data_IF_499423952002
#
_entry.id   IF_499423952002
#
_cell.length_a   1.000
_cell.length_b   1.000
_cell.length_c   1.000
_cell.angle_alpha   90.00
_cell.angle_beta   90.00
_cell.angle_gamma   90.00
#
_symmetry.space_group_name_H-M   'P 1'
#
loop_
_entity.id
_entity.type
_entity.pdbx_description
1 polymer ?
#
# COMPACT_ATOMS: atom_id res chain seq x y z
N UNK A 1 11.28 -8.37 -1.83
CA UNK A 1 11.83 -8.40 -2.41
C UNK A 1 12.33 -7.23 -3.38
N UNK A 2 12.16 -6.30 -3.45
CA UNK A 2 12.92 -5.07 -4.21
C UNK A 2 13.94 -5.28 -5.53
N UNK A 3 13.71 -6.27 -5.91
CA UNK A 3 14.01 -6.53 -7.20
C UNK A 3 13.29 -7.59 -8.29
N UNK A 4 13.08 -7.14 -9.35
CA UNK A 4 11.92 -8.44 -9.88
C UNK A 4 11.97 -9.52 -9.86
N UNK A 5 13.12 -10.08 -9.75
CA UNK A 5 13.27 -11.81 -9.54
C UNK A 5 12.57 -12.46 -7.68
N UNK A 6 12.90 -11.53 -7.35
CA UNK A 6 12.89 -11.61 -6.05
C UNK A 6 11.22 -11.13 -5.33
N UNK A 7 10.61 -10.10 -6.22
CA UNK A 7 9.32 -10.05 -5.86
C UNK A 7 8.07 -10.59 -6.56
N UNK A 8 8.61 -11.48 -7.79
CA UNK A 8 7.71 -12.67 -8.38
C UNK A 8 8.27 -14.13 -7.79
N UNK A 9 9.15 -14.02 -7.42
CA UNK A 9 9.25 -15.03 -6.67
C UNK A 9 8.71 -15.06 -4.99
N UNK A 10 8.46 -14.48 -4.50
CA UNK A 10 7.78 -13.83 -3.30
C UNK A 10 6.07 -14.03 -3.90
N UNK A 11 5.44 -13.68 -4.84
CA UNK A 11 4.33 -13.51 -5.16
C UNK A 11 3.75 -15.21 -5.59
N UNK A 12 4.76 -15.98 -6.34
CA UNK A 12 4.79 -17.25 -6.92
C UNK A 12 4.24 -18.00 -5.67
N UNK A 13 5.01 -17.98 -4.69
CA UNK A 13 5.09 -18.56 -3.12
C UNK A 13 3.72 -18.20 -3.17
N UNK A 14 2.98 -16.84 -2.46
CA UNK A 14 2.16 -17.05 -2.18
C UNK A 14 1.00 -17.57 -3.19
N UNK A 15 1.17 -17.32 -4.26
CA UNK A 15 0.33 -18.12 -5.24
C UNK A 15 -0.22 -19.74 -4.74
N UNK A 16 0.70 -20.52 -4.44
CA UNK A 16 0.57 -21.72 -3.78
C UNK A 16 0.18 -21.76 -2.51
N UNK A 17 0.72 -20.98 -1.69
CA UNK A 17 0.12 -20.75 -0.14
C UNK A 17 -1.73 -20.59 -0.82
N UNK A 18 -2.01 -19.91 -1.39
CA UNK A 18 -3.37 -19.62 -1.93
C UNK A 18 -4.00 -20.71 -2.18
N UNK A 19 -3.56 -21.68 -2.93
CA UNK A 19 -3.86 -23.33 -3.43
C UNK A 19 -3.88 -24.04 -2.14
N UNK A 20 -3.16 -24.25 -0.97
CA UNK A 20 -2.84 -25.39 -0.44
C UNK A 20 -3.49 -25.01 1.17
N UNK A 21 -3.56 -23.84 1.77
CA UNK A 21 -3.97 -23.05 2.56
C UNK A 21 -5.29 -23.18 3.48
N UNK A 22 -5.78 -23.41 4.52
CA UNK A 22 -7.01 -23.59 5.24
C UNK A 22 -7.66 -22.35 4.98
N UNK A 23 -7.06 -20.84 4.81
CA UNK A 23 -7.38 -19.31 5.03
C UNK A 23 -7.51 -19.29 3.69
N UNK A 24 -8.19 -17.69 3.54
CA UNK A 24 -8.34 -17.21 2.28
C UNK A 24 -6.80 -16.25 2.42
N UNK A 25 -6.59 -16.33 1.10
CA UNK A 25 -5.12 -15.62 0.78
C UNK A 25 -5.70 -14.63 0.06
N UNK A 26 -4.83 -13.38 0.18
CA UNK A 26 -4.55 -11.97 -0.77
C UNK A 26 -3.31 -12.33 -1.27
N UNK A 27 -3.11 -11.66 -2.06
CA UNK A 27 -1.20 -11.43 -2.62
C UNK A 27 -1.26 -9.84 -2.96
N UNK A 28 -0.71 -9.49 -2.33
CA UNK A 28 -0.50 -7.82 -2.06
C UNK A 28 1.10 -7.69 -2.65
N UNK A 29 0.93 -7.46 -4.67
CA UNK A 29 2.64 -6.80 -4.80
C UNK A 29 3.14 -5.66 -4.05
N UNK A 30 4.05 -5.38 -2.99
CA UNK A 30 4.89 -4.85 -2.88
C UNK A 30 6.46 -3.81 -3.12
N UNK A 31 6.01 -3.85 -4.35
CA UNK A 31 7.67 -3.47 -5.25
C UNK A 31 7.98 -2.15 -4.69
N UNK A 32 6.94 -1.02 -4.40
CA UNK A 32 7.17 0.06 -3.56
C UNK A 32 7.35 0.37 -2.51
N UNK A 33 7.42 -0.81 -1.51
CA UNK A 33 7.63 -0.29 -0.69
C UNK A 33 9.48 0.06 0.09
N UNK A 34 9.68 0.18 -0.24
CA UNK A 34 11.38 0.84 -0.72
C UNK A 34 12.11 0.64 -1.90
N UNK A 35 13.25 1.73 -1.91
CA UNK A 35 13.84 1.83 -3.28
C UNK A 35 15.38 0.73 -2.93
N UNK A 36 14.87 -0.17 -3.88
CA UNK A 36 16.25 -1.20 -4.18
C UNK A 36 17.80 -1.26 -3.97
N UNK A 37 18.20 -2.04 -3.51
CA UNK A 37 19.59 -1.12 -2.80
C UNK A 37 20.62 -0.68 -4.30
N UNK A 38 20.28 -1.60 -5.03
CA UNK A 38 20.83 -1.02 -6.68
C UNK A 38 20.25 0.50 -7.34
N UNK A 39 19.30 1.08 -6.75
CA UNK A 39 18.82 2.17 -7.20
C UNK A 39 19.10 3.24 -5.91
N UNK A 40 19.91 2.90 -4.90
CA UNK A 40 19.84 4.19 -4.20
C UNK A 40 20.50 5.51 -4.65
N UNK A 41 19.70 6.08 -4.07
CA UNK A 41 20.08 7.79 -5.01
C UNK A 41 19.38 8.08 -6.22
N UNK A 42 18.59 6.77 -6.93
CA UNK A 42 17.86 7.06 -8.25
C UNK A 42 17.08 6.33 -8.18
N UNK A 43 15.62 6.80 -7.26
CA UNK A 43 14.50 6.91 -6.87
C UNK A 43 13.60 6.89 -8.09
N UNK A 44 13.46 7.61 -8.92
CA UNK A 44 12.98 7.78 -10.46
C UNK A 44 12.78 6.11 -11.15
N UNK A 45 14.56 6.07 -11.16
CA UNK A 45 14.82 4.92 -12.10
C UNK A 45 14.22 3.41 -11.42
N UNK A 46 13.94 3.74 -10.65
CA UNK A 46 13.60 2.48 -9.32
C UNK A 46 11.93 2.34 -9.63
N UNK A 47 11.63 3.55 -9.90
CA UNK A 47 9.95 3.58 -10.29
C UNK A 47 9.73 3.02 -11.55
N UNK A 48 10.63 3.42 -12.55
CA UNK A 48 10.52 3.25 -13.82
C UNK A 48 10.56 2.02 -13.93
N UNK A 49 11.52 1.36 -12.82
CA UNK A 49 11.82 -0.80 -12.62
C UNK A 49 10.06 -1.47 -12.58
N UNK A 50 9.59 -0.56 -11.28
CA UNK A 50 8.17 -1.24 -11.20
C UNK A 50 7.12 -0.86 -11.42
N UNK A 51 6.89 0.20 -12.48
CA UNK A 51 6.27 0.50 -13.74
C UNK A 51 6.28 -0.65 -15.00
N UNK A 52 7.59 -0.75 -15.44
CA UNK A 52 7.97 -1.17 -16.75
C UNK A 52 8.46 -2.37 -16.93
N UNK A 53 8.84 -2.84 -15.65
CA UNK A 53 9.32 -3.90 -15.63
C UNK A 53 8.54 -5.40 -14.45
N UNK A 54 8.47 -4.64 -13.13
CA UNK A 54 7.92 -5.89 -12.23
C UNK A 54 6.24 -5.94 -12.33
N UNK A 55 5.89 -4.48 -12.47
CA UNK A 55 3.94 -4.66 -12.80
C UNK A 55 3.64 -5.72 -13.99
N UNK A 56 4.11 -5.32 -14.87
CA UNK A 56 3.70 -5.89 -16.25
C UNK A 56 3.95 -7.70 -16.31
N UNK A 57 4.97 -8.03 -15.42
CA UNK A 57 5.37 -9.37 -15.34
C UNK A 57 4.01 -9.89 -14.19
N UNK A 58 4.22 -9.39 -13.17
CA UNK A 58 3.32 -9.63 -12.06
C UNK A 58 1.49 -10.03 -13.04
N UNK A 59 1.18 -8.97 -13.70
CA UNK A 59 0.22 -9.27 -14.47
C UNK A 59 -0.09 -10.12 -15.59
N UNK A 60 1.17 -10.42 -16.33
CA UNK A 60 1.19 -11.21 -17.35
C UNK A 60 1.17 -13.04 -16.29
N UNK A 61 1.67 -12.86 -15.22
CA UNK A 61 1.30 -13.94 -14.58
C UNK A 61 0.41 -14.39 -13.72
N UNK A 62 -0.39 -13.33 -13.70
CA UNK A 62 -1.56 -13.03 -12.71
C UNK A 62 -1.42 -13.70 -11.27
N UNK A 63 -0.34 -12.82 -10.71
CA UNK A 63 -0.22 -13.26 -9.54
C UNK A 63 0.05 -12.57 -8.28
N UNK A 64 -1.08 -11.09 -8.22
CA UNK A 64 -1.43 -10.04 -7.61
C UNK A 64 -2.50 -9.79 -7.55
N UNK A 65 -3.56 -9.78 -6.47
CA UNK A 65 -5.09 -9.02 -6.19
C UNK A 65 -5.03 -7.96 -5.99
N UNK A 66 -3.78 -7.41 -5.72
CA UNK A 66 -3.89 -5.88 -5.10
C UNK A 66 -2.08 -5.25 -5.37
N UNK A 67 -2.18 -3.71 -6.05
CA UNK A 67 -0.30 -3.20 -6.11
C UNK A 67 -1.10 -1.94 -4.48
N UNK A 68 0.48 -2.07 -3.85
CA UNK A 68 0.50 -1.38 -2.58
C UNK A 68 1.89 -0.32 -2.66
N UNK A 69 1.60 0.98 -2.51
CA UNK A 69 2.89 1.44 -2.20
C UNK A 69 2.91 2.31 -0.84
N UNK A 70 4.53 2.43 -0.52
CA UNK A 70 4.47 3.41 0.59
C UNK A 70 4.62 4.72 0.15
N UNK A 71 3.72 5.31 0.81
CA UNK A 71 3.74 7.01 0.49
C UNK A 71 3.33 7.36 1.33
N UNK A 72 5.10 7.80 1.89
CA UNK A 72 5.22 8.39 2.95
C UNK A 72 6.54 9.27 3.03
N UNK A 73 6.60 10.34 3.72
CA UNK A 73 8.02 10.86 3.98
C UNK A 73 9.28 9.86 3.89
N UNK A 74 10.18 10.21 2.95
CA UNK A 74 11.51 9.42 2.73
C UNK A 74 11.08 7.93 2.16
N UNK A 75 10.35 8.04 1.62
CA UNK A 75 9.22 6.99 0.57
C UNK A 75 9.04 7.17 -0.36
N UNK A 76 7.74 6.32 -0.96
CA UNK A 76 7.55 7.09 -2.30
C UNK A 76 6.58 8.54 -2.21
N UNK A 77 7.15 9.42 -3.39
CA UNK A 77 5.75 11.04 -2.70
C UNK A 77 4.69 10.34 -3.38
N UNK A 78 3.88 11.66 -3.81
CA UNK A 78 2.71 11.39 -4.41
C UNK A 78 2.26 11.18 -5.75
N UNK A 79 3.24 11.83 -6.51
CA UNK A 79 3.58 11.59 -7.72
C UNK A 79 3.89 10.53 -8.26
N UNK A 80 4.68 9.86 -7.51
CA UNK A 80 5.70 8.60 -7.87
C UNK A 80 4.51 7.51 -7.29
N UNK A 81 3.72 7.50 -6.39
CA UNK A 81 2.65 6.94 -6.07
C UNK A 81 1.70 6.65 -7.34
N UNK A 82 0.90 7.93 -7.63
CA UNK A 82 0.05 8.17 -8.66
C UNK A 82 0.36 7.63 -9.97
N UNK A 83 1.48 7.42 -10.31
CA UNK A 83 2.56 6.59 -11.50
C UNK A 83 2.25 5.30 -11.87
N UNK A 84 2.61 4.89 -10.42
CA UNK A 84 2.40 3.47 -10.42
C UNK A 84 1.20 2.82 -10.22
N UNK A 85 0.31 3.19 -9.24
CA UNK A 85 -1.32 2.81 -9.19
C UNK A 85 -1.73 3.56 -10.71
N UNK A 86 -1.20 4.30 -11.69
CA UNK A 86 -1.95 4.42 -12.96
C UNK A 86 -1.41 3.18 -13.79
N UNK A 87 -0.09 2.77 -13.63
CA UNK A 87 0.19 1.50 -14.26
C UNK A 87 -0.54 0.38 -14.15
N UNK A 88 -0.52 -0.14 -12.99
CA UNK A 88 -1.60 -1.22 -12.29
C UNK A 88 -2.61 -0.77 -12.51
N UNK A 89 -3.25 0.32 -12.72
CA UNK A 89 -5.00 0.33 -13.64
C UNK A 89 -4.86 -0.27 -14.83
N UNK A 90 -3.80 -0.24 -15.63
CA UNK A 90 -3.63 -0.89 -17.32
C UNK A 90 -3.76 -1.81 -16.79
N UNK A 91 -3.27 -2.99 -15.86
CA UNK A 91 -3.88 -4.44 -15.47
C UNK A 91 -4.74 -4.91 -15.03
N UNK A 92 -6.03 -3.92 -14.37
CA UNK A 92 -6.98 -3.92 -13.69
C UNK A 92 -6.47 -4.46 -12.14
N UNK A 93 -5.46 -3.82 -11.89
CA UNK A 93 -4.83 -4.27 -10.10
C UNK A 93 -5.22 -3.20 -9.67
N UNK A 94 -6.23 -3.72 -8.23
CA UNK A 94 -6.28 -2.29 -6.94
C UNK A 94 -5.44 -2.15 -6.37
N UNK A 95 -5.52 -0.90 -6.24
CA UNK A 95 -4.31 -0.19 -5.57
C UNK A 95 -5.04 -0.47 -3.79
N UNK A 96 -3.86 -0.68 -3.02
CA UNK A 96 -3.75 -0.38 -1.47
C UNK A 96 -3.00 0.42 -1.12
N UNK A 97 -2.50 1.51 -0.04
CA UNK A 97 -1.56 2.50 0.41
C UNK A 97 -1.00 2.50 1.69
N UNK A 98 -0.23 2.14 2.00
CA UNK A 98 0.69 2.40 3.28
C UNK A 98 0.29 3.99 3.14
N UNK A 99 0.42 5.08 4.15
CA UNK A 99 -0.47 5.94 4.22
C UNK A 99 -0.26 6.53 5.54
N UNK A 100 0.74 8.11 5.91
CA UNK A 100 0.76 8.84 6.95
C UNK A 100 0.76 7.96 7.64
N UNK A 101 1.88 6.79 7.73
CA UNK A 101 2.28 6.35 9.28
C UNK A 101 3.78 6.99 10.07
N UNK A 102 4.34 7.48 9.22
CA UNK A 102 5.85 8.61 9.60
C UNK A 102 5.26 9.61 9.54
N UNK A 103 4.04 10.68 8.56
CA UNK A 103 3.96 11.77 8.74
C UNK A 103 2.89 12.24 7.80
N UNK A 104 2.24 13.29 7.94
CA UNK A 104 1.20 13.61 6.69
C UNK A 104 1.40 13.99 5.67
N UNK A 105 1.71 12.90 4.49
CA UNK A 105 2.36 13.01 3.44
C UNK A 105 1.32 13.01 2.45
N UNK A 106 -0.07 12.78 2.10
CA UNK A 106 -0.86 12.73 1.19
C UNK A 106 -1.24 11.25 0.74
N UNK A 107 -0.71 10.56 1.65
CA UNK A 107 -0.72 9.50 0.96
C UNK A 107 -2.70 8.77 0.86
N UNK A 108 -3.19 9.59 2.12
CA UNK A 108 -4.63 9.60 2.18
C UNK A 108 -5.71 9.65 0.92
N UNK A 109 -4.99 11.16 0.49
CA UNK A 109 -5.79 11.31 -0.90
C UNK A 109 -5.63 10.74 -2.00
N UNK A 110 -4.38 10.94 -2.31
CA UNK A 110 -3.93 9.31 -3.30
C UNK A 110 -4.61 8.71 -3.66
N UNK A 111 -5.13 7.88 -2.37
CA UNK A 111 -5.55 6.63 -2.05
C UNK A 111 -6.94 6.43 -2.78
N UNK A 112 -7.50 7.87 -1.97
CA UNK A 112 -9.14 8.13 -2.22
C UNK A 112 -9.15 8.83 -3.83
N UNK A 113 -8.54 9.27 -3.77
CA UNK A 113 -8.57 9.62 -5.91
C UNK A 113 -8.31 8.79 -7.08
N UNK A 114 -7.26 7.81 -6.26
CA UNK A 114 -7.51 6.23 -7.66
C UNK A 114 -8.22 5.48 -7.01
N UNK A 115 -9.11 5.54 -6.17
CA UNK A 115 -10.49 4.20 -5.64
C UNK A 115 -9.55 3.36 -4.55
N UNK A 116 -8.70 3.46 -3.75
CA UNK A 116 -7.75 2.56 -3.33
C UNK A 116 -8.63 1.95 -2.59
N UNK A 117 -8.47 -0.19 -2.17
CA UNK A 117 -9.68 -0.68 -1.94
C UNK A 117 -9.00 -0.01 -0.15
N UNK A 118 -8.14 0.74 0.37
CA UNK A 118 -7.83 0.71 1.70
C UNK A 118 -6.43 2.17 2.17
N UNK A 119 -6.51 2.27 2.37
CA UNK A 119 -5.43 3.48 3.11
C UNK A 119 -5.31 3.02 4.80
N UNK A 120 -3.98 2.41 4.69
CA UNK A 120 -3.40 1.53 5.77
C UNK A 120 -2.18 2.20 6.62
N UNK A 121 -2.15 2.17 8.23
CA UNK A 121 -1.37 2.87 9.32
C UNK A 121 -2.16 4.07 9.49
N UNK A 122 -2.20 4.72 9.56
CA UNK A 122 -2.70 6.39 9.74
C UNK A 122 -2.29 6.85 11.21
N UNK A 123 -1.42 6.60 11.33
CA UNK A 123 -0.84 7.38 12.90
C UNK A 123 -0.62 8.43 13.05
N UNK A 124 -0.58 9.40 11.77
CA UNK A 124 -0.46 10.48 11.56
C UNK A 124 -1.19 11.36 10.63
N UNK A 125 -2.89 11.48 11.24
CA UNK A 125 -3.87 12.07 10.54
C UNK A 125 -4.48 13.02 11.36
N UNK A 126 -4.57 14.02 10.28
CA UNK A 126 -5.11 15.18 10.93
C UNK A 126 -7.05 14.88 10.54
N UNK A 127 -7.71 16.22 10.52
CA UNK A 127 -8.97 16.39 10.16
C UNK A 127 -9.52 16.27 8.21
N UNK A 128 -7.95 16.87 8.11
CA UNK A 128 -8.63 16.81 6.69
C UNK A 128 -8.38 14.86 5.61
N UNK A 129 -7.73 14.33 6.64
CA UNK A 129 -7.73 12.90 6.20
C UNK A 129 -9.19 12.12 6.17
N UNK A 130 -9.45 12.41 7.36
CA UNK A 130 -10.97 11.66 7.71
C UNK A 130 -11.88 12.52 6.88
N UNK A 131 -11.40 13.49 6.55
CA UNK A 131 -12.83 14.33 5.96
C UNK A 131 -12.99 13.92 3.83
N UNK A 132 -11.29 13.82 3.67
CA UNK A 132 -11.03 12.78 2.65
C UNK A 132 -12.17 11.68 2.42
N UNK A 133 -11.74 11.06 3.35
CA UNK A 133 -12.38 9.93 3.67
C UNK A 133 -13.62 9.82 3.28
N UNK A 134 -14.57 10.47 3.93
CA UNK A 134 -15.78 10.28 3.77
C UNK A 134 -16.53 11.03 2.46
N UNK A 135 -17.36 9.50 2.30
CA UNK A 135 -18.36 9.90 1.16
C UNK A 135 -17.44 9.29 0.09
N UNK A 136 -15.89 8.36 0.01
CA UNK A 136 -15.40 7.50 -0.39
C UNK A 136 -15.23 5.92 -0.24
N UNK A 137 -14.97 5.22 -1.16
CA UNK A 137 -15.42 3.85 -0.82
C UNK A 137 -13.64 3.06 0.10
N UNK A 138 -12.83 3.97 0.13
CA UNK A 138 -11.74 3.53 0.44
C UNK A 138 -11.77 3.34 1.97
N UNK A 139 -11.56 1.86 2.80
CA UNK A 139 -11.26 2.00 4.05
C UNK A 139 -9.84 2.43 4.67
N UNK A 140 -10.52 2.90 5.39
CA UNK A 140 -8.97 3.06 6.58
C UNK A 140 -9.21 1.99 7.53
N UNK A 141 -7.97 1.97 7.29
CA UNK A 141 -7.43 0.53 8.19
C UNK A 141 -5.92 0.83 9.08
N UNK A 142 -6.16 0.33 10.63
CA UNK A 142 -5.59 1.10 11.64
C UNK A 142 -4.83 -0.43 12.04
N UNK A 143 -2.96 -0.26 12.10
CA UNK A 143 -2.44 -1.09 12.48
C UNK A 143 -1.85 -1.28 14.19
N UNK A 144 -2.53 -1.39 14.87
CA UNK A 144 -2.47 -0.83 16.51
C UNK A 144 -1.23 -1.78 16.65
N UNK A 145 -0.98 -3.31 16.54
CA UNK A 145 0.30 -3.91 16.78
C UNK A 145 1.51 -3.64 16.25
N UNK A 146 1.50 -2.64 15.08
CA UNK A 146 2.83 -1.87 14.34
C UNK A 146 2.73 -0.75 15.37
N UNK A 147 1.93 0.13 15.64
CA UNK A 147 1.92 1.28 16.48
C UNK A 147 2.84 0.66 17.84
N UNK A 148 2.21 -0.05 18.65
CA UNK A 148 2.80 -0.97 19.63
C UNK A 148 4.46 -1.13 19.80
N UNK A 149 4.85 -2.04 18.51
CA UNK A 149 6.17 -1.98 18.45
C UNK A 149 7.35 -1.40 17.96
N UNK A 150 6.34 -0.49 17.32
CA UNK A 150 7.63 0.75 17.12
C UNK A 150 7.47 1.73 17.89
N UNK A 151 6.47 1.80 19.23
CA UNK A 151 6.43 3.13 19.79
C UNK A 151 6.02 4.29 19.26
N UNK A 152 5.01 4.24 18.62
CA UNK A 152 4.60 5.04 17.89
C UNK A 152 2.89 5.77 18.61
N UNK A 153 2.35 7.12 18.33
CA UNK A 153 1.11 6.94 19.04
C UNK A 153 0.14 6.27 18.10
N UNK A 154 -0.79 5.38 18.47
CA UNK A 154 -1.44 5.51 17.49
C UNK A 154 -2.81 6.28 16.72
N UNK A 155 -3.51 5.42 15.56
CA UNK A 155 -4.16 5.96 14.76
C UNK A 155 -5.64 6.67 15.62
N UNK A 156 -5.59 7.63 14.74
CA UNK A 156 -7.15 8.01 15.43
C UNK A 156 -8.36 7.61 15.12
N UNK A 157 -8.73 6.55 15.36
CA UNK A 157 -9.93 5.48 14.92
C UNK A 157 -10.90 5.78 15.93
N UNK A 158 -11.03 6.31 16.71
CA UNK A 158 -12.34 7.28 17.42
C UNK A 158 -12.75 7.81 16.41
N UNK A 159 -12.01 8.84 15.51
CA UNK A 159 -12.68 10.19 15.23
C UNK A 159 -12.93 9.61 13.75
N UNK A 160 -12.43 8.63 13.40
CA UNK A 160 -12.76 7.85 12.32
C UNK A 160 -14.12 7.66 12.46
N UNK A 161 -14.76 6.84 14.06
CA UNK A 161 -16.23 5.98 13.39
C UNK A 161 -16.76 7.59 14.15
N UNK A 162 -16.42 8.47 14.61
CA UNK A 162 -17.85 9.62 15.06
C UNK A 162 -17.72 10.46 13.55
N UNK A 163 -16.96 10.22 12.87
CA UNK A 163 -17.13 10.71 11.61
C UNK A 163 -18.32 9.83 10.89
N UNK A 164 -17.98 8.45 11.18
CA UNK A 164 -19.42 7.46 10.46
C UNK A 164 -18.40 6.68 9.30
N UNK A 165 -17.57 6.66 9.60
CA UNK A 165 -16.36 6.08 8.78
C UNK A 165 -16.25 4.58 9.15
N UNK A 166 -16.18 3.21 8.39
CA UNK A 166 -15.96 2.34 9.17
C UNK A 166 -14.06 2.49 9.37
N UNK A 167 -14.17 1.46 10.03
CA UNK A 167 -12.47 1.10 10.49
C UNK A 167 -11.96 -0.25 10.41
N UNK A 168 -11.42 -0.66 9.34
CA UNK A 168 -10.43 -2.05 9.71
C UNK A 168 -9.21 -2.06 10.42
N UNK A 169 -9.12 -3.56 10.87
CA UNK A 169 -7.81 -3.72 11.85
C UNK A 169 -6.81 -4.74 11.09
N UNK A 170 -5.83 -4.18 11.85
CA UNK A 170 -4.79 -5.50 10.94
C UNK A 170 -3.73 -5.63 12.03
N UNK A 171 -2.75 -6.50 11.42
CA UNK A 171 -1.60 -7.07 12.41
C UNK A 171 -0.47 -6.37 11.96
N UNK A 172 0.00 -5.87 11.07
CA UNK A 172 1.30 -5.86 10.14
C UNK A 172 2.29 -7.08 10.69
N UNK A 173 1.88 -7.96 10.85
CA UNK A 173 2.71 -9.11 11.39
C UNK A 173 3.60 -9.92 10.20
N UNK A 174 4.95 -9.61 10.39
CA UNK A 174 5.97 -10.35 9.10
C UNK A 174 7.33 -10.38 9.52
#
# INVERSE_FOLDING_TARGET
>A
GLTVEDELKMLRVIRRIKETAPITVKANFLGAHAVGRAYRGRQSEYVDLVCNEMLPKVAEEGLADFVDVFCDAGFFTVGETARILEKAAEFGIKPKIHANELEVSGGVQVGVKYNALSVDHLEKTTDNEIEALRGSSTMPTMLPGCSFFLGLPYGRAKDYIKAGLPVALASDYN
#
